data_IF_663661878991
#
_entry.id   IF_663661878991
#
_cell.length_a   1.000
_cell.length_b   1.000
_cell.length_c   1.000
_cell.angle_alpha   90.00
_cell.angle_beta   90.00
_cell.angle_gamma   90.00
#
_symmetry.space_group_name_H-M   'P 1'
#
loop_
_entity.id
_entity.type
_entity.pdbx_description
1 polymer ?
#
# COMPACT_ATOMS: atom_id res chain seq x y z
N UNK A 1 -10.16 19.73 2.36
CA UNK A 1 -11.16 18.90 1.38
C UNK A 1 -9.77 18.16 0.37
N UNK A 2 -10.40 16.81 0.27
CA UNK A 2 -9.69 15.77 -0.86
C UNK A 2 -9.88 15.54 -2.04
N UNK A 3 -8.56 15.90 -2.81
CA UNK A 3 -8.76 16.31 -4.30
C UNK A 3 -8.53 14.85 -4.67
N UNK A 4 -9.04 14.40 -5.82
CA UNK A 4 -9.31 13.28 -6.60
C UNK A 4 -8.06 13.53 -7.80
N UNK A 5 -6.87 13.19 -7.49
CA UNK A 5 -5.63 13.42 -8.40
C UNK A 5 -5.83 12.60 -9.68
N UNK A 6 -6.39 11.22 -9.59
CA UNK A 6 -6.84 10.89 -11.27
C UNK A 6 -8.06 11.25 -11.32
N UNK A 7 -8.16 11.45 -12.64
CA UNK A 7 -9.52 11.28 -14.00
C UNK A 7 -9.75 10.19 -14.07
N UNK A 8 -11.49 10.02 -14.55
CA UNK A 8 -11.63 9.04 -15.40
C UNK A 8 -10.69 8.45 -16.82
N UNK A 9 -10.16 9.54 -17.30
CA UNK A 9 -9.47 9.04 -18.50
C UNK A 9 -7.90 8.27 -18.25
N UNK A 10 -7.51 8.22 -16.85
CA UNK A 10 -6.55 7.08 -16.78
C UNK A 10 -6.94 5.66 -16.35
N UNK A 11 -7.84 5.61 -16.62
CA UNK A 11 -8.50 4.41 -16.74
C UNK A 11 -7.90 3.37 -17.96
N UNK A 12 -7.62 4.05 -18.65
CA UNK A 12 -7.41 3.37 -20.30
C UNK A 12 -5.69 3.44 -20.12
N UNK A 13 -4.87 4.76 -19.85
CA UNK A 13 -3.49 4.51 -19.50
C UNK A 13 -2.72 5.70 -18.41
N UNK A 14 -2.74 4.58 -17.19
CA UNK A 14 -2.29 5.02 -16.22
C UNK A 14 -0.54 5.77 -16.12
N UNK A 15 -0.22 7.01 -15.94
CA UNK A 15 0.71 7.70 -16.45
C UNK A 15 1.41 8.21 -15.26
N UNK A 16 2.03 8.06 -14.71
CA UNK A 16 2.83 9.18 -13.61
C UNK A 16 3.75 10.30 -14.22
N UNK A 17 3.00 11.23 -13.99
CA UNK A 17 3.87 12.93 -14.06
C UNK A 17 5.32 13.14 -13.53
N UNK A 18 6.00 13.25 -14.18
CA UNK A 18 7.35 13.47 -14.09
C UNK A 18 7.66 14.43 -12.72
N UNK A 19 7.94 14.59 -11.78
CA UNK A 19 8.55 15.48 -10.93
C UNK A 19 9.11 16.51 -10.99
N UNK A 20 8.49 17.97 -11.47
CA UNK A 20 9.42 18.90 -11.76
C UNK A 20 9.68 20.21 -10.96
N UNK A 21 8.45 19.92 -9.76
CA UNK A 21 8.87 21.52 -8.60
C UNK A 21 7.65 20.83 -7.60
N UNK A 22 8.25 21.12 -6.82
CA UNK A 22 7.72 21.04 -5.11
C UNK A 22 5.99 21.26 -5.24
N UNK A 23 5.58 22.99 -5.68
CA UNK A 23 4.74 23.14 -5.75
C UNK A 23 3.81 22.63 -7.01
N UNK A 24 4.13 22.07 -7.64
CA UNK A 24 3.27 21.07 -8.94
C UNK A 24 2.94 19.75 -8.21
N UNK A 25 3.77 19.21 -7.37
CA UNK A 25 3.66 18.31 -6.53
C UNK A 25 2.98 18.14 -5.63
N UNK A 26 2.88 19.20 -4.53
CA UNK A 26 2.25 18.98 -3.38
C UNK A 26 0.68 19.81 -3.89
N UNK A 27 0.52 20.57 -4.68
CA UNK A 27 -0.30 21.88 -5.38
C UNK A 27 -1.14 21.39 -6.38
N UNK A 28 -0.24 20.53 -7.03
CA UNK A 28 -0.97 20.16 -8.68
C UNK A 28 -2.12 18.86 -8.49
N UNK A 29 -2.36 18.78 -10.05
CA UNK A 29 -3.52 17.62 -10.71
C UNK A 29 -3.05 16.30 -10.64
N UNK A 30 -1.66 16.48 -10.76
CA UNK A 30 -1.17 15.10 -11.41
C UNK A 30 -0.26 14.24 -10.77
N UNK A 31 -0.35 12.61 -10.68
CA UNK A 31 0.01 12.13 -10.17
C UNK A 31 1.33 11.89 -10.34
N UNK A 32 2.38 12.36 -9.50
CA UNK A 32 3.96 12.47 -9.52
C UNK A 32 4.46 11.41 -8.24
N UNK A 33 4.68 10.55 -8.11
CA UNK A 33 5.20 9.64 -7.10
C UNK A 33 6.69 9.80 -7.28
N UNK A 34 6.90 9.72 -5.84
CA UNK A 34 8.93 9.41 -5.63
C UNK A 34 9.02 8.57 -5.62
N UNK A 35 9.65 7.72 -6.22
CA UNK A 35 10.27 6.32 -6.08
C UNK A 35 12.03 6.63 -5.31
N UNK A 36 12.18 5.74 -4.39
CA UNK A 36 13.51 6.43 -4.55
C UNK A 36 14.68 5.84 -5.29
N UNK A 37 16.03 5.90 -4.62
CA UNK A 37 17.00 5.01 -5.40
C UNK A 37 17.06 3.50 -6.03
N UNK A 38 15.94 2.98 -5.70
CA UNK A 38 15.92 1.33 -5.96
C UNK A 38 14.64 1.37 -6.53
N UNK A 39 13.90 2.55 -6.67
CA UNK A 39 12.61 2.28 -7.42
C UNK A 39 11.39 2.13 -6.44
N UNK A 40 11.59 2.13 -5.47
CA UNK A 40 10.66 1.82 -4.58
C UNK A 40 10.28 3.11 -4.03
N UNK A 41 8.40 2.96 -3.38
CA UNK A 41 7.77 3.55 -2.40
C UNK A 41 7.06 2.59 -1.46
N UNK A 42 7.18 3.53 -0.23
CA UNK A 42 6.80 2.57 0.69
C UNK A 42 5.34 3.00 1.49
N UNK A 43 4.42 1.60 1.40
CA UNK A 43 3.45 1.77 1.68
C UNK A 43 3.01 1.25 2.85
N UNK A 44 1.79 1.94 3.88
CA UNK A 44 1.32 1.46 5.05
C UNK A 44 -0.71 0.85 4.92
N UNK A 45 -0.53 0.01 5.26
CA UNK A 45 -1.70 -0.85 4.98
C UNK A 45 -2.66 -0.89 6.14
N UNK A 46 -3.97 -0.52 5.81
CA UNK A 46 -4.72 -0.46 7.07
C UNK A 46 -6.18 -1.14 6.68
N UNK A 47 -6.55 -1.73 7.99
CA UNK A 47 -8.22 -2.55 7.62
C UNK A 47 -9.04 -1.49 7.28
N UNK A 48 -10.02 -1.46 6.62
CA UNK A 48 -10.74 -0.48 5.88
C UNK A 48 -12.02 -0.29 7.02
N UNK A 49 -12.16 -1.66 7.77
CA UNK A 49 -13.64 -1.27 9.01
C UNK A 49 -12.73 -0.55 9.73
N UNK A 50 -12.02 -1.11 10.23
CA UNK A 50 -11.18 -0.66 12.05
C UNK A 50 -10.88 0.45 11.78
N UNK A 51 -9.71 0.87 10.54
CA UNK A 51 -8.55 1.54 10.88
C UNK A 51 -7.30 0.67 11.35
N UNK A 52 -7.27 -0.26 11.54
CA UNK A 52 -5.91 -1.06 12.34
C UNK A 52 -4.92 -1.36 11.27
N UNK A 53 -3.56 -0.86 11.64
CA UNK A 53 -2.76 -1.40 10.92
C UNK A 53 -2.45 -2.50 10.46
N UNK A 54 -2.11 -3.18 9.44
CA UNK A 54 -2.19 -4.24 9.08
C UNK A 54 -0.62 -4.68 8.63
N UNK A 55 -0.08 -3.91 8.30
CA UNK A 55 1.31 -4.62 7.14
C UNK A 55 1.80 -2.93 6.84
N UNK A 56 3.39 -3.08 6.49
CA UNK A 56 4.19 -1.84 6.01
C UNK A 56 4.68 -2.76 4.81
N UNK A 57 5.05 -1.80 3.53
CA UNK A 57 5.35 -2.58 2.08
C UNK A 57 6.15 -2.01 1.41
N UNK A 58 6.50 -2.21 0.20
CA UNK A 58 6.83 -0.96 -0.80
C UNK A 58 6.45 -1.83 -1.63
N UNK A 59 6.22 -0.76 -2.89
CA UNK A 59 5.24 -0.79 -4.29
C UNK A 59 6.68 0.21 -4.95
N UNK A 60 7.26 -0.90 -6.60
CA UNK A 60 7.97 -0.13 -7.58
C UNK A 60 6.48 0.36 -8.51
N UNK A 61 7.01 1.21 -9.20
CA UNK A 61 5.56 1.61 -10.52
C UNK A 61 4.89 0.61 -10.98
N UNK A 62 5.27 -0.80 -11.47
CA UNK A 62 4.90 -1.26 -11.28
C UNK A 62 3.21 -2.10 -10.80
N UNK A 63 3.99 -2.26 -9.65
CA UNK A 63 3.22 -2.36 -8.45
C UNK A 63 1.87 -1.86 -8.16
N UNK A 64 2.62 -0.46 -7.99
CA UNK A 64 1.34 0.39 -7.80
C UNK A 64 0.24 0.79 -8.77
N UNK A 65 0.78 0.94 -10.06
CA UNK A 65 -0.07 0.60 -11.28
C UNK A 65 -0.83 -0.78 -11.09
N UNK A 66 -0.33 -1.76 -11.55
CA UNK A 66 -1.06 -3.45 -10.90
C UNK A 66 -2.28 -2.87 -9.77
N UNK A 67 -1.66 -2.63 -8.77
CA UNK A 67 -2.65 -2.26 -7.74
C UNK A 67 -3.83 -1.04 -7.65
N UNK A 68 -3.66 0.02 -8.44
CA UNK A 68 -4.47 0.96 -8.67
C UNK A 68 -5.59 0.28 -9.97
N UNK A 69 -5.23 -0.95 -10.95
CA UNK A 69 -5.55 -1.11 -12.32
C UNK A 69 -6.06 -2.30 -11.49
N UNK A 70 -6.42 -2.76 -10.67
CA UNK A 70 -6.83 -4.37 -10.13
C UNK A 70 -7.91 -4.28 -8.89
N UNK A 71 -7.26 -3.30 -7.94
CA UNK A 71 -7.89 -2.84 -7.23
C UNK A 71 -7.75 -4.06 -6.02
N UNK A 72 -6.63 -4.85 -5.97
CA UNK A 72 -6.32 -5.72 -5.49
C UNK A 72 -4.64 -5.64 -5.23
N UNK A 73 -4.18 -5.75 -3.34
CA UNK A 73 -2.87 -4.84 -3.18
C UNK A 73 -1.64 -6.10 -3.99
N UNK A 74 -1.02 -5.54 -4.42
CA UNK A 74 0.79 -5.73 -5.36
C UNK A 74 1.78 -5.18 -4.20
N UNK A 75 2.48 -5.57 -4.11
CA UNK A 75 4.14 -5.15 -3.45
C UNK A 75 5.22 -5.58 -4.05
N UNK A 76 6.50 -4.90 -3.66
CA UNK A 76 7.60 -5.24 -4.36
C UNK A 76 8.30 -6.27 -3.17
N UNK A 77 8.41 -7.51 -3.42
CA UNK A 77 9.57 -8.32 -1.97
C UNK A 77 11.14 -7.92 -2.62
N UNK A 78 11.20 -7.00 -1.38
CA UNK A 78 13.24 -6.49 -1.86
C UNK A 78 13.64 -7.82 -1.41
N UNK A 79 13.51 -8.99 -1.14
CA UNK A 79 14.17 -10.07 -0.61
C UNK A 79 14.18 -10.86 -1.85
N UNK A 80 13.19 -11.65 -2.70
CA UNK A 80 12.88 -12.01 -3.45
C UNK A 80 12.55 -11.42 -4.93
N UNK A 81 12.85 -10.05 -5.09
CA UNK A 81 13.06 -8.72 -6.44
C UNK A 81 12.17 -9.16 -7.04
N UNK A 82 10.80 -9.22 -6.87
CA UNK A 82 9.74 -10.06 -7.81
C UNK A 82 8.43 -8.87 -7.44
N UNK A 83 7.75 -8.74 -8.28
CA UNK A 83 5.85 -8.29 -7.44
C UNK A 83 5.67 -9.33 -7.09
N UNK A 84 4.75 -8.78 -5.97
CA UNK A 84 4.21 -9.80 -4.90
C UNK A 84 2.32 -9.72 -4.38
N UNK A 85 1.50 -10.10 -5.31
CA UNK A 85 0.54 -10.00 -5.81
C UNK A 85 -0.16 -11.11 -4.35
N UNK A 86 -0.44 -9.66 -3.21
CA UNK A 86 -0.88 -10.17 -1.62
C UNK A 86 -1.84 -11.16 -2.06
N UNK A 87 -1.98 -12.55 -1.11
CA UNK A 87 -2.80 -12.92 -1.29
C UNK A 87 -3.06 -13.71 -2.49
N UNK A 88 -2.36 -13.78 -3.54
CA UNK A 88 -2.60 -15.16 -4.27
C UNK A 88 -2.41 -16.88 -4.17
N UNK A 89 -1.45 -16.81 -3.32
CA UNK A 89 -1.00 -17.98 -2.73
C UNK A 89 -2.18 -18.39 -1.61
N UNK A 90 -1.88 -17.56 -0.79
CA UNK A 90 -2.19 -17.90 0.70
C UNK A 90 -3.86 -17.61 0.76
N UNK A 91 -4.82 -17.20 -0.20
CA UNK A 91 -5.89 -16.57 -0.53
C UNK A 91 -6.48 -15.29 0.47
N UNK A 92 -5.37 -14.94 0.64
CA UNK A 92 -5.71 -13.94 1.99
C UNK A 92 -5.63 -12.22 0.91
N UNK A 93 -6.30 -12.04 0.19
CA UNK A 93 -6.09 -10.90 -0.76
C UNK A 93 -6.44 -9.72 -0.02
N UNK A 94 -5.77 -8.80 -0.57
CA UNK A 94 -6.80 -7.41 0.28
C UNK A 94 -7.17 -6.69 -0.72
N UNK A 95 -8.27 -6.59 -0.66
CA UNK A 95 -8.80 -5.99 -1.39
C UNK A 95 -9.09 -4.16 -1.02
N UNK A 96 -8.20 -3.57 -2.13
CA UNK A 96 -8.37 -2.30 -2.04
C UNK A 96 -9.91 -1.25 -2.11
N UNK A 97 -9.73 -0.58 -0.87
CA UNK A 97 -11.13 0.60 -0.62
C UNK A 97 -10.58 2.18 -1.34
N UNK A 98 -9.44 2.08 -0.71
CA UNK A 98 -8.79 3.19 -1.16
C UNK A 98 -7.46 3.63 -1.40
N UNK A 99 -6.46 4.00 -1.30
CA UNK A 99 -5.22 3.88 -1.91
C UNK A 99 -5.05 5.99 -1.70
N UNK A 100 -4.00 6.35 -0.88
CA UNK A 100 -3.27 7.66 -0.60
C UNK A 100 -2.56 7.58 -0.80
N UNK A 101 -2.43 9.02 -1.19
CA UNK A 101 -0.63 9.04 -1.32
C UNK A 101 -0.55 10.43 -0.20
N UNK A 102 0.79 10.55 -0.32
CA UNK A 102 1.07 12.17 0.90
C UNK A 102 1.15 13.58 -0.37
N UNK A 103 0.66 14.63 1.02
CA UNK A 103 1.25 15.51 0.33
C UNK A 103 2.76 15.75 -0.54
N UNK A 104 3.69 15.14 -0.31
CA UNK A 104 4.76 15.35 -1.20
C UNK A 104 5.17 13.41 -2.07
N UNK A 105 4.07 13.25 -1.91
CA UNK A 105 4.14 11.99 -3.09
C UNK A 105 5.19 10.63 -2.85
N UNK A 106 5.59 11.09 -1.74
CA UNK A 106 6.71 10.20 -1.99
C UNK A 106 6.25 8.86 -0.68
N UNK A 107 4.92 8.76 0.04
CA UNK A 107 4.83 7.21 0.86
C UNK A 107 3.26 7.38 0.48
N UNK A 108 2.38 5.92 0.83
CA UNK A 108 1.46 5.53 0.05
C UNK A 108 0.70 5.04 1.66
N UNK A 109 -0.16 5.35 1.73
CA UNK A 109 -1.52 4.66 2.48
C UNK A 109 -2.72 4.19 2.15
N UNK A 110 -2.93 2.87 2.70
CA UNK A 110 -3.88 1.75 1.36
C UNK A 110 -4.80 1.42 2.32
N UNK A 111 -6.13 1.48 2.60
CA UNK A 111 -7.06 0.73 3.08
C UNK A 111 -8.01 -0.01 2.24
N UNK A 112 -7.75 -1.46 2.77
CA UNK A 112 -8.15 -2.52 2.28
C UNK A 112 -9.07 -3.08 2.88
N UNK A 113 -9.94 -4.05 2.44
CA UNK A 113 -10.68 -5.11 3.24
C UNK A 113 -10.25 -6.74 3.03
N UNK A 114 -9.93 -7.33 3.84
CA UNK A 114 -9.33 -8.47 4.23
C UNK A 114 -10.58 -9.15 4.38
N UNK A 115 -11.59 -9.36 4.67
CA UNK A 115 -12.85 -9.78 5.50
C UNK A 115 -12.54 -10.86 6.72
N UNK A 116 -12.14 -11.93 6.38
CA UNK A 116 -11.58 -12.79 7.54
C UNK A 116 -10.34 -13.26 7.46
N UNK A 117 -9.17 -12.32 7.03
CA UNK A 117 -8.02 -12.81 6.47
C UNK A 117 -7.00 -12.37 7.34
N UNK A 118 -5.57 -12.48 7.17
CA UNK A 118 -4.66 -11.92 8.05
C UNK A 118 -3.57 -11.60 7.34
N UNK A 119 -2.72 -10.64 7.64
CA UNK A 119 -1.57 -9.99 6.81
C UNK A 119 -0.41 -10.19 7.26
N UNK A 120 -0.61 -10.65 8.20
CA UNK A 120 0.70 -11.70 8.62
C UNK A 120 0.95 -13.28 8.09
N UNK A 121 2.05 -13.35 8.04
CA UNK A 121 2.26 -14.78 7.66
C UNK A 121 2.24 -15.98 8.51
N UNK A 122 2.17 -14.95 9.89
CA UNK A 122 1.92 -16.45 10.82
C UNK A 122 0.67 -16.33 11.59
N UNK A 123 -0.40 -15.85 10.90
CA UNK A 123 -1.42 -15.58 10.96
C UNK A 123 -1.87 -14.62 12.02
N UNK A 124 -1.20 -13.63 12.15
CA UNK A 124 -2.12 -12.45 12.83
C UNK A 124 -2.81 -12.01 12.00
N UNK A 125 -3.61 -10.85 12.24
CA UNK A 125 -4.46 -10.10 11.58
C UNK A 125 -3.61 -9.10 11.23
N UNK A 126 -2.80 -8.22 12.53
CA UNK A 126 -1.80 -7.59 12.19
C UNK A 126 -0.17 -8.02 12.05
N UNK A 127 0.62 -7.43 11.17
CA UNK A 127 2.13 -7.56 11.38
C UNK A 127 2.87 -6.83 13.03
N UNK A 128 1.73 -5.86 13.02
CA UNK A 128 2.30 -5.38 14.19
C UNK A 128 1.49 -5.02 15.05
N UNK A 129 2.13 -6.84 15.92
CA UNK A 129 1.91 -7.34 17.55
C UNK A 129 2.93 -7.15 18.32
N UNK A 130 4.13 -6.99 18.07
CA UNK A 130 4.96 -6.82 19.29
C UNK A 130 4.88 -5.35 19.66
N UNK A 131 4.91 -5.25 21.06
CA UNK A 131 5.19 -4.16 21.18
C UNK A 131 7.01 -4.01 22.03
N UNK A 132 7.37 -2.51 21.64
CA UNK A 132 8.56 -2.57 22.19
C UNK A 132 8.97 -1.81 23.64
N UNK A 133 7.59 -1.34 24.15
CA UNK A 133 7.72 -0.54 25.03
C UNK A 133 7.17 -1.33 26.51
N UNK A 134 5.75 -2.25 25.59
CA UNK A 134 4.97 -3.39 26.66
C UNK A 134 5.50 -4.22 26.64
N UNK A 135 6.48 -4.93 27.62
CA UNK A 135 7.19 -6.11 27.46
C UNK A 135 6.36 -7.77 27.80
N UNK A 136 5.14 -7.62 27.01
CA UNK A 136 4.47 -9.03 27.41
C UNK A 136 4.35 -9.84 25.99
N UNK A 137 4.28 -10.78 25.79
CA UNK A 137 4.21 -11.99 24.30
C UNK A 137 2.86 -11.64 24.83
N UNK A 138 2.44 -11.51 23.24
CA UNK A 138 1.14 -11.22 22.65
C UNK A 138 0.55 -12.96 22.84
N UNK A 139 -0.51 -13.25 22.49
CA UNK A 139 -0.93 -14.40 22.54
C UNK A 139 -1.31 -15.03 21.12
N UNK A 140 -0.65 -15.88 20.48
CA UNK A 140 -0.21 -15.96 18.95
C UNK A 140 -1.81 -17.54 18.33
N UNK A 141 -2.59 -16.60 17.24
CA UNK A 141 -3.60 -17.46 17.19
C UNK A 141 -3.54 -18.36 16.62
N UNK A 142 -4.09 -19.77 16.55
CA UNK A 142 -4.08 -21.20 16.50
C UNK A 142 -2.85 -21.87 16.54
N UNK A 143 -2.77 -21.77 18.12
CA UNK A 143 -1.45 -22.20 18.76
C UNK A 143 -2.45 -23.09 20.09
#
# INVERSE_FOLDING_TARGET
>A
MQIAILSFFHYFTLMFKKRESVFEVEEGKFLSPKFDKDGLIPVTTSDSGSGELLMHGYMNEEALKKTIETKEAHYWSRSRKDIWHKGKTSGFVQKVIDLRIDDDQDALWMSVDIGNGASCHVGYKSCFYLSLIHISEPTRPGH
#
